data_IF_205543698733
#
_entry.id   IF_205543698733
#
_cell.length_a   1.000
_cell.length_b   1.000
_cell.length_c   1.000
_cell.angle_alpha   90.00
_cell.angle_beta   90.00
_cell.angle_gamma   90.00
#
_symmetry.space_group_name_H-M   'P 1'
#
loop_
_entity.id
_entity.type
_entity.pdbx_description
1 polymer ?
#
# COMPACT_ATOMS: atom_id res chain seq x y z
N UNK A 1 -34.74 -60.20 18.54
CA UNK A 1 -33.46 -60.26 18.36
C UNK A 1 -32.68 -59.10 17.54
N UNK A 2 -33.72 -58.70 16.47
CA UNK A 2 -32.99 -58.05 15.35
C UNK A 2 -33.37 -56.92 15.46
N UNK A 3 -34.30 -56.33 16.08
CA UNK A 3 -34.67 -55.18 16.73
C UNK A 3 -34.07 -54.10 17.59
N UNK A 4 -32.94 -54.73 18.58
CA UNK A 4 -31.81 -54.53 19.08
C UNK A 4 -30.85 -53.77 18.26
N UNK A 5 -30.36 -54.61 16.89
CA UNK A 5 -29.27 -54.71 16.41
C UNK A 5 -29.44 -52.97 15.33
N UNK A 6 -30.75 -52.78 15.00
CA UNK A 6 -30.79 -51.69 14.15
C UNK A 6 -31.14 -50.71 15.15
N UNK A 7 -31.17 -50.55 16.46
CA UNK A 7 -31.39 -49.54 17.39
C UNK A 7 -30.11 -49.53 17.76
N UNK A 8 -29.05 -49.82 17.72
CA UNK A 8 -27.26 -49.89 18.12
C UNK A 8 -27.12 -48.82 16.62
N UNK A 9 -27.39 -49.29 15.34
CA UNK A 9 -26.60 -48.93 14.45
C UNK A 9 -27.00 -47.52 14.03
N UNK A 10 -28.47 -46.99 14.38
CA UNK A 10 -29.01 -45.59 14.23
C UNK A 10 -28.27 -44.60 15.85
N UNK A 11 -28.06 -44.59 16.68
CA UNK A 11 -27.87 -44.47 17.76
C UNK A 11 -25.84 -43.69 17.38
N UNK A 12 -25.30 -44.45 16.28
CA UNK A 12 -23.82 -44.06 16.28
C UNK A 12 -23.75 -43.24 15.37
N UNK A 13 -25.01 -42.78 14.62
CA UNK A 13 -25.28 -41.56 13.22
C UNK A 13 -25.23 -40.20 13.78
N UNK A 14 -25.53 -40.08 14.92
CA UNK A 14 -25.81 -39.10 15.96
C UNK A 14 -24.66 -37.99 16.27
N UNK A 15 -23.58 -38.58 16.38
CA UNK A 15 -22.33 -38.02 16.44
C UNK A 15 -21.45 -37.00 16.15
N UNK A 16 -21.77 -36.66 14.74
CA UNK A 16 -21.17 -36.20 13.74
C UNK A 16 -20.72 -34.32 14.13
N UNK A 17 -19.62 -34.29 15.54
CA UNK A 17 -19.53 -33.26 15.89
C UNK A 17 -18.67 -31.98 14.64
N UNK A 18 -19.42 -31.06 14.40
CA UNK A 18 -18.63 -30.70 13.54
C UNK A 18 -17.44 -29.81 13.43
N UNK A 19 -16.36 -30.44 13.17
CA UNK A 19 -14.80 -29.80 12.92
C UNK A 19 -15.00 -28.66 12.84
N UNK A 20 -14.46 -27.45 13.85
CA UNK A 20 -14.08 -26.30 13.92
C UNK A 20 -13.02 -26.41 12.97
N UNK A 21 -12.52 -26.07 11.65
CA UNK A 21 -10.89 -25.73 11.43
C UNK A 21 -11.25 -23.96 11.62
N UNK A 22 -10.93 -24.13 12.93
CA UNK A 22 -10.24 -22.32 13.46
C UNK A 22 -8.88 -22.13 12.54
N UNK A 23 -8.82 -21.40 11.24
CA UNK A 23 -7.48 -21.38 11.10
C UNK A 23 -6.77 -20.09 11.98
N UNK A 24 -6.08 -19.99 13.00
CA UNK A 24 -4.98 -19.50 14.06
C UNK A 24 -3.93 -19.21 13.07
N UNK A 25 -3.40 -18.44 12.18
CA UNK A 25 -2.38 -17.87 11.91
C UNK A 25 -1.60 -16.74 13.38
N UNK A 26 -0.74 -17.35 13.70
CA UNK A 26 -0.23 -16.50 14.62
C UNK A 26 1.06 -15.80 13.85
N UNK A 27 0.87 -14.99 13.71
CA UNK A 27 2.26 -14.28 13.28
C UNK A 27 2.88 -13.92 14.24
N UNK A 28 3.43 -14.20 15.12
CA UNK A 28 4.63 -14.08 15.81
C UNK A 28 6.05 -14.03 15.54
N UNK A 29 6.37 -12.44 15.25
CA UNK A 29 7.31 -12.25 14.68
C UNK A 29 8.23 -11.35 13.83
N UNK A 30 7.13 -10.85 12.94
CA UNK A 30 7.89 -10.26 11.36
C UNK A 30 7.10 -9.01 11.59
N UNK A 31 7.53 -7.80 12.63
CA UNK A 31 7.69 -6.38 12.78
C UNK A 31 8.91 -6.29 11.78
N UNK A 32 8.85 -6.11 10.82
CA UNK A 32 9.51 -4.89 9.93
C UNK A 32 9.18 -3.68 10.24
N UNK A 33 9.74 -3.00 10.42
CA UNK A 33 10.00 -1.45 10.68
C UNK A 33 9.59 -0.64 8.94
N UNK A 34 8.82 -0.43 9.00
CA UNK A 34 8.10 0.08 8.06
C UNK A 34 9.07 0.95 7.07
N UNK A 35 9.15 0.65 5.92
CA UNK A 35 10.37 1.25 4.81
C UNK A 35 10.04 2.74 5.00
N UNK A 36 10.77 3.65 5.06
CA UNK A 36 10.69 5.18 4.79
C UNK A 36 10.93 5.59 3.75
N UNK A 37 9.59 6.18 2.70
CA UNK A 37 9.79 6.60 1.30
C UNK A 37 9.38 8.43 1.79
N UNK A 38 10.62 8.48 0.93
CA UNK A 38 9.73 10.36 -0.08
C UNK A 38 8.78 10.50 -0.68
N UNK A 39 7.93 10.69 -0.50
CA UNK A 39 6.48 11.02 -1.70
C UNK A 39 6.11 12.58 -1.71
N UNK A 40 7.14 13.50 -2.78
CA UNK A 40 6.95 14.59 -2.73
C UNK A 40 5.70 15.16 -3.38
N UNK A 41 5.39 15.84 -3.52
CA UNK A 41 4.06 16.35 -4.73
C UNK A 41 4.03 15.98 -5.88
N UNK A 42 3.10 15.31 -6.44
CA UNK A 42 3.35 15.27 -8.10
C UNK A 42 4.08 16.50 -8.81
N UNK A 43 4.95 16.87 -9.98
CA UNK A 43 4.82 18.10 -10.22
C UNK A 43 3.79 18.13 -11.67
N UNK A 44 3.24 19.46 -12.27
CA UNK A 44 2.41 20.02 -13.37
C UNK A 44 2.61 20.50 -13.85
N UNK A 45 1.64 19.88 -15.08
CA UNK A 45 1.66 21.35 -15.89
C UNK A 45 -0.03 22.32 -15.74
N UNK A 46 0.11 23.36 -15.36
CA UNK A 46 -1.06 24.09 -15.51
C UNK A 46 -1.55 23.95 -14.06
N UNK A 47 -3.04 25.21 -13.44
CA UNK A 47 -3.84 24.57 -12.56
C UNK A 47 -4.61 23.62 -12.35
N UNK A 48 -5.20 22.85 -13.37
CA UNK A 48 -6.09 21.72 -13.73
C UNK A 48 -5.10 20.20 -13.28
N UNK A 49 -3.90 20.61 -13.67
CA UNK A 49 -2.82 19.59 -13.54
C UNK A 49 -2.37 19.40 -12.22
N UNK A 50 -2.48 20.58 -11.21
CA UNK A 50 -2.03 20.66 -9.70
C UNK A 50 -2.90 20.22 -8.98
N UNK A 51 -3.84 20.10 -9.25
CA UNK A 51 -5.32 19.96 -8.72
C UNK A 51 -4.98 17.96 -8.46
N UNK A 52 -4.88 17.57 -9.75
CA UNK A 52 -4.79 16.34 -10.17
C UNK A 52 -3.71 15.71 -9.39
N UNK A 53 -2.15 16.35 -9.35
CA UNK A 53 -1.38 16.14 -8.91
C UNK A 53 -1.20 15.88 -7.50
N UNK A 54 -1.44 16.75 -6.51
CA UNK A 54 -2.48 16.50 -4.79
C UNK A 54 -3.10 15.34 -5.53
N UNK A 55 -4.31 15.48 -5.84
CA UNK A 55 -5.22 13.95 -5.99
C UNK A 55 -4.34 12.54 -5.99
N UNK A 56 -3.53 12.45 -6.90
CA UNK A 56 -2.89 11.44 -7.30
C UNK A 56 -1.98 11.01 -6.02
N UNK A 57 -1.03 12.04 -5.51
CA UNK A 57 -0.23 11.78 -4.41
C UNK A 57 -0.59 11.21 -2.99
N UNK A 58 -2.19 11.78 -3.08
CA UNK A 58 -2.61 11.46 -1.68
C UNK A 58 -2.64 10.02 -1.74
N UNK A 59 -3.56 9.54 -3.31
CA UNK A 59 -4.18 8.34 -2.96
C UNK A 59 -2.77 7.73 -3.16
N UNK A 60 -1.32 7.70 -3.23
CA UNK A 60 -0.38 6.90 -3.22
C UNK A 60 -0.01 6.99 -1.88
N UNK A 61 -0.15 8.10 -1.75
CA UNK A 61 0.31 8.14 0.64
C UNK A 61 -0.76 7.09 0.93
N UNK A 62 -2.11 6.97 0.86
CA UNK A 62 -2.69 6.48 1.29
C UNK A 62 -2.54 5.32 1.46
N UNK A 63 -2.35 4.54 0.08
CA UNK A 63 -2.00 3.04 -0.45
C UNK A 63 -1.06 2.22 0.46
N UNK A 64 0.30 3.36 0.41
CA UNK A 64 1.65 3.14 1.06
C UNK A 64 1.50 2.95 2.47
N UNK A 65 0.55 3.83 3.72
CA UNK A 65 0.39 3.67 4.95
C UNK A 65 -0.54 3.05 4.99
N UNK A 66 -1.58 2.44 4.25
CA UNK A 66 -2.50 1.47 4.30
C UNK A 66 -2.19 0.33 4.51
N UNK A 67 -0.80 -0.12 3.66
CA UNK A 67 -0.23 -1.53 3.66
C UNK A 67 0.36 -1.92 5.24
N UNK A 68 0.98 -0.62 5.82
CA UNK A 68 1.72 -0.76 6.57
C UNK A 68 3.12 -1.33 7.11
N UNK A 69 3.68 -1.71 5.69
CA UNK A 69 5.11 -1.17 4.85
C UNK A 69 5.85 -0.32 4.87
N UNK A 70 5.27 0.30 4.57
CA UNK A 70 5.85 2.10 4.29
C UNK A 70 5.39 2.66 5.22
N UNK A 71 5.89 3.91 5.85
CA UNK A 71 6.02 5.13 6.07
C UNK A 71 6.37 6.39 5.42
N UNK A 72 5.71 7.15 4.90
CA UNK A 72 6.09 8.45 4.16
C UNK A 72 6.31 9.76 5.00
N UNK A 73 8.01 10.14 4.50
CA UNK A 73 8.23 11.16 5.30
C UNK A 73 7.52 12.44 5.62
N UNK A 74 7.65 13.55 6.76
CA UNK A 74 7.04 14.89 6.83
C UNK A 74 7.73 15.65 5.33
N UNK A 75 6.66 15.58 4.50
CA UNK A 75 7.27 16.58 3.25
C UNK A 75 8.07 18.15 4.02
N UNK A 76 8.05 18.43 5.37
CA UNK A 76 8.62 19.41 5.80
C UNK A 76 10.18 19.19 5.60
N UNK A 77 10.58 18.05 5.53
CA UNK A 77 11.65 17.45 5.63
C UNK A 77 11.94 17.30 4.00
N UNK A 78 11.91 17.55 3.18
CA UNK A 78 12.16 17.67 1.79
C UNK A 78 13.21 18.49 1.30
N UNK A 79 14.06 18.41 0.80
CA UNK A 79 14.94 19.63 0.68
C UNK A 79 15.12 19.66 -0.82
N UNK A 80 14.36 19.05 -1.53
CA UNK A 80 14.36 18.83 -3.12
C UNK A 80 12.81 19.02 -3.69
N UNK A 81 12.31 20.03 -4.67
CA UNK A 81 11.21 19.81 -5.44
C UNK A 81 11.80 19.21 -6.38
N UNK A 82 10.72 18.80 -7.88
CA UNK A 82 10.70 18.02 -8.83
C UNK A 82 10.12 19.25 -10.05
N UNK A 83 10.42 19.27 -11.13
CA UNK A 83 9.30 19.63 -12.26
C UNK A 83 8.92 18.51 -13.23
N UNK A 84 9.65 17.50 -13.13
CA UNK A 84 9.49 16.36 -14.16
C UNK A 84 10.04 14.85 -13.54
N UNK A 85 9.15 13.94 -13.65
CA UNK A 85 9.76 12.69 -13.16
C UNK A 85 11.05 11.92 -13.09
N UNK A 86 11.50 12.69 -14.35
CA UNK A 86 13.06 12.79 -14.84
C UNK A 86 13.86 13.12 -14.32
N UNK A 87 13.49 14.23 -13.77
CA UNK A 87 14.66 14.54 -12.86
C UNK A 87 15.03 13.99 -11.97
N UNK A 88 16.77 13.91 -12.22
CA UNK A 88 17.52 13.18 -11.39
C UNK A 88 17.60 13.83 -10.20
N UNK A 89 16.82 12.87 -8.58
CA UNK A 89 17.34 13.42 -7.82
C UNK A 89 18.68 13.82 -7.20
N UNK A 90 19.03 14.90 -6.21
CA UNK A 90 20.86 14.76 -5.24
C UNK A 90 20.49 13.53 -4.50
N UNK A 91 20.75 12.41 -4.40
CA UNK A 91 20.67 11.09 -3.89
C UNK A 91 20.94 11.48 -2.28
N UNK A 92 22.12 12.85 -1.57
CA UNK A 92 22.60 13.07 -0.85
C UNK A 92 22.27 14.02 0.32
N UNK A 93 20.52 14.41 -0.54
CA UNK A 93 19.69 15.48 0.55
C UNK A 93 18.31 13.90 1.03
N UNK A 94 18.25 13.13 0.17
CA UNK A 94 17.32 12.04 0.36
C UNK A 94 17.82 11.34 1.15
N UNK A 95 19.23 11.31 1.48
CA UNK A 95 20.11 10.20 2.42
C UNK A 95 20.08 11.17 3.61
N UNK A 96 20.04 12.39 4.01
CA UNK A 96 20.42 12.91 4.89
C UNK A 96 19.01 13.06 5.49
N UNK A 97 18.08 12.80 5.33
CA UNK A 97 16.61 12.63 5.97
C UNK A 97 15.88 11.49 5.80
N UNK A 98 17.35 10.39 6.02
CA UNK A 98 17.41 8.98 6.14
C UNK A 98 15.50 8.06 5.05
N UNK A 99 15.47 8.89 3.39
CA UNK A 99 14.46 7.72 2.87
C UNK A 99 15.03 6.84 2.28
N UNK A 100 14.81 6.16 2.74
CA UNK A 100 15.01 4.31 1.80
C UNK A 100 14.79 4.36 0.26
N UNK A 101 13.39 5.25 0.05
CA UNK A 101 13.14 5.31 -1.54
C UNK A 101 12.69 6.26 -1.64
N UNK A 102 12.83 7.26 -3.17
CA UNK A 102 12.23 8.19 -3.54
C UNK A 102 11.02 7.69 -4.34
N UNK A 103 9.60 8.29 -4.48
CA UNK A 103 9.09 8.31 -5.41
C UNK A 103 8.15 9.48 -5.71
N UNK A 104 8.76 9.51 -7.03
CA UNK A 104 8.64 11.09 -7.67
C UNK A 104 8.03 10.72 -8.99
N UNK A 105 6.94 12.12 -9.08
CA UNK A 105 6.21 11.76 -10.36
C UNK A 105 5.64 13.31 -11.09
N UNK A 106 5.01 13.16 -12.34
CA UNK A 106 4.63 14.12 -13.22
C UNK A 106 3.03 13.86 -13.64
N UNK A 107 2.14 15.14 -13.50
CA UNK A 107 1.14 14.83 -14.12
C UNK A 107 0.81 15.73 -15.50
N UNK A 108 0.65 15.64 -16.05
CA UNK A 108 0.39 16.31 -17.88
C UNK A 108 -1.01 16.35 -18.23
N UNK A 109 -1.40 16.80 -17.36
CA UNK A 109 -2.94 17.19 -18.09
C UNK A 109 -2.92 17.84 -19.16
N UNK A 110 -3.72 17.13 -20.18
CA UNK A 110 -3.95 17.67 -21.46
C UNK A 110 -5.57 18.02 -21.96
N UNK A 111 -6.15 18.02 -21.55
CA UNK A 111 -7.66 17.97 -21.74
C UNK A 111 -8.63 17.27 -20.33
N UNK A 112 -9.85 17.53 -20.35
CA UNK A 112 -10.68 17.22 -19.66
C UNK A 112 -11.16 15.14 -19.72
N UNK A 113 -11.11 15.24 -20.51
CA UNK A 113 -10.65 13.56 -21.17
C UNK A 113 -9.31 12.38 -20.98
N UNK A 114 -8.37 13.21 -21.23
CA UNK A 114 -6.72 13.03 -21.26
C UNK A 114 -5.90 13.53 -20.04
N UNK A 115 -5.40 12.76 -19.36
CA UNK A 115 -4.05 12.88 -18.41
C UNK A 115 -3.16 11.99 -18.65
N UNK A 116 -1.81 12.46 -18.26
CA UNK A 116 -0.66 11.25 -18.62
C UNK A 116 -0.32 11.63 -17.08
N UNK A 117 0.22 10.51 -16.39
CA UNK A 117 1.08 10.21 -14.66
C UNK A 117 2.07 10.11 -15.64
N UNK A 118 3.13 10.11 -14.84
CA UNK A 118 4.48 9.65 -14.97
C UNK A 118 5.13 9.72 -13.72
N UNK A 119 5.63 8.09 -13.33
CA UNK A 119 5.59 7.84 -12.04
C UNK A 119 7.46 7.38 -12.30
N UNK A 120 8.39 7.63 -11.31
CA UNK A 120 9.47 7.26 -11.16
C UNK A 120 10.31 6.31 -10.08
N UNK A 121 10.31 5.52 -9.65
CA UNK A 121 11.18 5.06 -8.12
C UNK A 121 12.43 5.11 -8.62
N UNK A 122 13.26 5.59 -7.46
CA UNK A 122 14.38 5.96 -6.97
C UNK A 122 14.95 5.04 -5.98
#
# INVERSE_FOLDING_TARGET
>A
MKKLFFACLLFCFGAVSAARAELSIDITGARSEPMKTALPVFSSNGAAGAKIAKDVTNVIESDLESSGLFRVLDPMAYLQTFKSASDAPAFVDWQAIKAEALIQGHVDYRDAKKIRVSVRLW
#
